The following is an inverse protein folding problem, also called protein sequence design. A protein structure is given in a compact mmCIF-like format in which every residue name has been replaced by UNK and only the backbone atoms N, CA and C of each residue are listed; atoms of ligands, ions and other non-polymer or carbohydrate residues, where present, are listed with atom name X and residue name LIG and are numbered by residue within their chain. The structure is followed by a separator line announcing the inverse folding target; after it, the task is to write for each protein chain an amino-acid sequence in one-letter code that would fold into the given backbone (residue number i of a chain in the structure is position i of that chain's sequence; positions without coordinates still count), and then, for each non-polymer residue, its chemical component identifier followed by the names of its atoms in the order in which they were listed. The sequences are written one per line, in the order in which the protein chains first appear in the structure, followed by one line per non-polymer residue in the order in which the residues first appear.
data_IF_610570953854
#
_entry.id   IF_610570953854
#
_cell.length_a   1.000
_cell.length_b   1.000
_cell.length_c   1.000
_cell.angle_alpha   90.00
_cell.angle_beta   90.00
_cell.angle_gamma   90.00
#
_symmetry.space_group_name_H-M   'P 1'
#
loop_
_entity.id
_entity.type
_entity.pdbx_description
1 polymer ?
#
# COMPACT_ATOMS: atom_id res chain seq x y z
N UNK A 1 -1.80 -34.23 -5.83
CA UNK A 1 -0.94 -32.56 -5.82
C UNK A 1 0.38 -32.57 -6.25
N UNK A 2 0.56 -32.08 -7.00
CA UNK A 2 2.17 -31.69 -7.68
C UNK A 2 2.85 -31.08 -6.58
N UNK A 3 4.25 -31.78 -6.19
CA UNK A 3 5.14 -31.18 -5.75
C UNK A 3 5.42 -30.09 -5.44
N UNK A 4 5.45 -29.45 -6.67
CA UNK A 4 5.39 -27.87 -6.99
C UNK A 4 4.69 -27.02 -5.85
N UNK A 5 3.12 -27.31 -6.11
CA UNK A 5 1.76 -26.53 -5.59
C UNK A 5 2.23 -26.59 -4.43
N UNK A 6 2.88 -27.39 -3.35
CA UNK A 6 3.17 -27.55 -1.91
C UNK A 6 4.45 -26.89 -1.90
N UNK A 7 5.48 -27.03 -2.02
CA UNK A 7 6.61 -26.15 -2.46
C UNK A 7 6.24 -24.17 -2.51
N UNK A 8 5.50 -24.08 -3.48
CA UNK A 8 4.75 -22.61 -3.40
C UNK A 8 3.84 -22.12 -2.36
N UNK A 9 3.05 -22.64 -2.18
CA UNK A 9 1.92 -23.06 -0.60
C UNK A 9 3.08 -22.49 0.31
N UNK A 10 4.08 -23.28 0.34
CA UNK A 10 4.95 -23.06 2.11
C UNK A 10 5.97 -22.15 2.20
N UNK A 11 6.28 -21.97 0.94
CA UNK A 11 6.85 -20.05 0.79
C UNK A 11 5.55 -19.18 0.95
N UNK A 12 5.10 -19.16 0.08
CA UNK A 12 3.91 -18.33 0.49
C UNK A 12 3.64 -17.63 1.86
N UNK A 13 2.84 -19.04 2.92
CA UNK A 13 2.83 -19.27 3.97
C UNK A 13 3.86 -18.77 5.03
N UNK A 14 4.91 -18.96 4.80
CA UNK A 14 5.65 -18.64 5.72
C UNK A 14 6.42 -17.05 5.52
N UNK A 15 6.21 -16.27 4.09
CA UNK A 15 6.50 -14.91 3.52
C UNK A 15 5.30 -14.06 4.25
N UNK A 16 4.33 -14.83 4.37
CA UNK A 16 2.95 -14.25 4.89
C UNK A 16 3.00 -14.07 6.67
N UNK A 17 3.52 -15.24 7.25
CA UNK A 17 3.84 -15.10 8.23
C UNK A 17 4.70 -14.22 9.16
N UNK A 18 6.03 -14.36 8.52
CA UNK A 18 7.56 -13.12 8.62
C UNK A 18 6.53 -12.05 8.17
N UNK A 19 6.06 -11.64 7.27
CA UNK A 19 6.01 -10.17 7.30
C UNK A 19 4.77 -10.04 8.51
N UNK A 20 3.84 -10.48 8.72
CA UNK A 20 2.86 -10.26 10.07
C UNK A 20 4.03 -10.29 11.28
N UNK A 21 4.68 -10.99 11.76
CA UNK A 21 5.49 -10.99 12.74
C UNK A 21 6.45 -9.47 12.54
N UNK A 22 6.95 -9.22 11.66
CA UNK A 22 7.86 -8.12 11.03
C UNK A 22 6.86 -6.81 11.34
N UNK A 23 5.79 -6.78 10.93
CA UNK A 23 4.46 -5.61 11.17
C UNK A 23 3.98 -5.21 12.97
N UNK A 24 3.99 -6.72 13.57
CA UNK A 24 3.93 -6.71 14.69
C UNK A 24 5.38 -5.60 15.79
N UNK A 25 6.50 -6.23 15.35
CA UNK A 25 8.21 -5.77 15.45
C UNK A 25 8.08 -4.35 15.50
N UNK A 26 7.47 -3.87 13.99
CA UNK A 26 7.21 -2.21 13.73
C UNK A 26 5.64 -1.69 14.86
N UNK A 27 5.21 -2.45 15.02
CA UNK A 27 4.34 -1.19 15.86
C UNK A 27 4.25 -1.25 17.24
N UNK A 28 5.13 -1.99 17.77
CA UNK A 28 6.02 -2.15 18.87
C UNK A 28 7.15 -0.81 19.17
N UNK A 29 7.91 -0.88 18.14
CA UNK A 29 9.03 -0.50 17.88
C UNK A 29 8.33 1.43 17.91
N UNK A 30 7.11 1.58 17.51
CA UNK A 30 6.71 2.79 17.21
C UNK A 30 5.88 3.24 18.46
N UNK A 31 5.78 2.45 19.14
CA UNK A 31 4.58 2.52 19.95
C UNK A 31 5.85 2.94 21.51
N UNK A 32 6.91 2.35 21.43
CA UNK A 32 8.25 2.33 22.30
C UNK A 32 8.91 3.95 21.98
N UNK A 33 9.08 4.28 20.31
CA UNK A 33 9.44 5.61 20.16
C UNK A 33 8.56 6.57 20.15
N UNK A 34 8.03 6.19 19.99
CA UNK A 34 6.46 7.79 19.45
C UNK A 34 6.09 8.23 21.47
N UNK A 35 6.53 7.79 22.43
CA UNK A 35 6.38 8.01 23.86
C UNK A 35 5.26 8.96 24.32
N UNK A 36 3.80 8.71 23.46
CA UNK A 36 2.71 9.39 24.38
C UNK A 36 1.66 9.20 23.16
N UNK A 37 0.53 8.63 23.84
CA UNK A 37 -0.93 8.83 23.20
C UNK A 37 -1.15 9.96 21.46
N UNK A 38 -0.69 10.67 21.68
CA UNK A 38 -1.13 11.08 21.08
C UNK A 38 -0.33 11.54 19.30
N UNK A 39 0.95 11.01 19.37
CA UNK A 39 1.89 10.83 18.26
C UNK A 39 1.70 9.24 17.31
N UNK A 40 1.22 8.56 18.28
CA UNK A 40 1.24 6.95 17.92
C UNK A 40 -0.51 7.14 16.97
N UNK A 41 -1.53 7.82 17.85
CA UNK A 41 -2.45 7.62 17.10
C UNK A 41 -3.07 8.51 15.83
N UNK A 42 -2.44 9.66 15.77
CA UNK A 42 -1.74 10.39 14.82
C UNK A 42 -1.23 9.66 13.40
N UNK A 43 -0.16 9.34 13.40
CA UNK A 43 0.91 8.02 12.89
C UNK A 43 0.22 6.88 12.67
N UNK A 44 -0.77 6.49 13.25
CA UNK A 44 -1.77 4.95 12.67
C UNK A 44 -2.67 5.77 11.74
N UNK A 45 -3.31 6.88 11.89
CA UNK A 45 -4.42 7.49 11.20
C UNK A 45 -3.85 7.94 9.78
N UNK A 46 -2.86 8.20 9.62
CA UNK A 46 -1.96 8.90 8.33
C UNK A 46 -1.51 7.70 7.56
N UNK A 47 -1.42 6.13 8.24
CA UNK A 47 -1.06 5.05 7.60
C UNK A 47 -2.47 4.49 7.37
N UNK A 48 -3.51 4.85 7.51
CA UNK A 48 -4.49 3.75 7.56
C UNK A 48 -5.10 4.24 5.96
N UNK A 49 -5.45 5.38 5.67
CA UNK A 49 -5.76 5.75 4.44
C UNK A 49 -4.81 5.16 3.21
N UNK A 50 -3.82 5.96 3.21
CA UNK A 50 -3.29 4.91 2.13
C UNK A 50 -3.06 3.35 2.05
N UNK A 51 -3.20 2.81 2.94
CA UNK A 51 -3.16 1.15 3.19
C UNK A 51 -4.31 0.69 3.01
N UNK A 52 -5.46 1.36 3.01
CA UNK A 52 -6.95 1.19 2.45
C UNK A 52 -6.55 1.05 0.69
N UNK A 53 -6.34 2.23 0.28
CA UNK A 53 -6.15 2.53 -1.09
C UNK A 53 -5.31 1.25 -1.75
N UNK A 54 -3.83 0.88 -0.97
CA UNK A 54 -3.02 -0.29 -1.36
C UNK A 54 -4.42 -1.44 -1.52
N UNK A 55 -4.93 -1.64 -0.67
CA UNK A 55 -6.16 -2.60 -0.62
C UNK A 55 -6.78 -2.75 -1.93
N UNK A 56 -7.06 -1.60 -1.99
CA UNK A 56 -8.20 -1.38 -3.49
C UNK A 56 -7.69 -1.58 -4.64
N UNK A 57 -6.29 -0.53 -5.16
CA UNK A 57 -5.59 -0.76 -6.26
C UNK A 57 -4.62 -1.89 -6.56
N UNK A 58 -3.99 -2.05 -5.67
CA UNK A 58 -2.73 -2.94 -5.47
C UNK A 58 -3.09 -4.21 -5.46
N UNK A 59 -3.80 -4.90 -4.37
CA UNK A 59 -3.48 -6.12 -3.86
C UNK A 59 -5.59 -6.52 -4.01
N UNK A 60 -6.64 -5.79 -4.10
CA UNK A 60 -7.88 -6.22 -4.44
C UNK A 60 -8.60 -6.65 -5.94
N UNK A 61 -9.44 -5.50 -6.14
CA UNK A 61 -10.22 -5.64 -6.98
C UNK A 61 -9.57 -5.63 -8.26
N UNK A 62 -8.26 -4.64 -8.38
CA UNK A 62 -7.47 -4.47 -9.68
C UNK A 62 -7.04 -6.18 -10.26
N UNK A 63 -6.27 -6.69 -8.99
CA UNK A 63 -5.41 -7.64 -9.33
C UNK A 63 -6.41 -8.85 -9.41
N UNK A 64 -7.68 -9.03 -9.32
CA UNK A 64 -8.61 -9.95 -9.62
C UNK A 64 -9.44 -10.00 -10.73
N UNK A 65 -9.05 -8.45 -11.32
CA UNK A 65 -9.69 -8.48 -12.77
C UNK A 65 -8.22 -8.31 -13.90
N UNK A 66 -7.10 -8.07 -13.02
CA UNK A 66 -5.94 -7.88 -14.42
C UNK A 66 -5.51 -9.11 -14.14
N UNK A 67 -5.46 -10.21 -13.47
CA UNK A 67 -4.56 -11.33 -13.55
C UNK A 67 -5.17 -12.39 -14.95
N UNK A 68 -6.43 -12.76 -14.72
CA UNK A 68 -7.56 -13.63 -16.01
C UNK A 68 -6.78 -13.11 -17.30
N UNK A 69 -6.84 -11.86 -17.53
CA UNK A 69 -6.94 -11.04 -18.48
C UNK A 69 -5.32 -11.26 -19.03
N UNK A 70 -4.31 -10.51 -18.14
CA UNK A 70 -3.23 -11.53 -18.70
C UNK A 70 -2.30 -12.68 -18.83
N UNK A 71 -3.26 -13.55 -18.38
CA UNK A 71 -2.86 -15.07 -18.58
C UNK A 71 -3.52 -15.19 -19.63
N UNK A 72 -4.71 -14.44 -20.57
CA UNK A 72 -5.02 -14.85 -21.93
C UNK A 72 -4.20 -14.25 -22.53
N UNK A 73 -4.16 -12.82 -22.45
CA UNK A 73 -3.37 -12.46 -23.74
C UNK A 73 -1.55 -13.06 -23.29
N UNK A 74 -1.30 -13.85 -22.35
CA UNK A 74 0.03 -14.30 -22.12
C UNK A 74 -0.32 -15.85 -23.00
N UNK A 75 -1.04 -16.76 -23.24
CA UNK A 75 -1.42 -17.65 -23.76
C UNK A 75 -1.34 -17.53 -25.24
N UNK A 76 -1.61 -16.32 -26.05
CA UNK A 76 -1.37 -16.10 -26.81
C UNK A 76 -0.32 -16.64 -27.60
N UNK A 77 0.93 -16.90 -27.06
CA UNK A 77 2.79 -16.42 -26.99
C UNK A 77 2.99 -15.53 -27.89
N UNK A 78 2.27 -14.30 -27.43
CA UNK A 78 3.00 -13.23 -28.81
C UNK A 78 3.73 -12.07 -27.94
N UNK A 79 4.86 -12.00 -27.58
CA UNK A 79 5.12 -11.61 -26.76
C UNK A 79 4.94 -9.82 -27.13
N UNK A 80 5.12 -9.14 -28.55
CA UNK A 80 4.64 -8.19 -28.63
C UNK A 80 3.25 -7.31 -27.97
N UNK A 81 2.20 -7.97 -27.82
CA UNK A 81 1.48 -7.93 -27.61
C UNK A 81 1.02 -8.14 -26.16
N UNK A 82 1.96 -8.76 -25.41
CA UNK A 82 1.92 -9.09 -24.23
C UNK A 82 2.51 -7.38 -23.59
N UNK A 83 3.20 -6.85 -24.62
CA UNK A 83 4.10 -6.13 -24.14
C UNK A 83 3.40 -4.54 -24.15
N UNK A 84 2.62 -4.75 -25.06
CA UNK A 84 1.81 -3.65 -25.54
C UNK A 84 0.41 -3.60 -24.90
N UNK A 85 0.07 -4.59 -24.09
CA UNK A 85 -0.96 -4.76 -22.81
C UNK A 85 -0.65 -4.71 -21.70
N UNK A 86 0.76 -4.84 -21.18
CA UNK A 86 1.27 -4.13 -20.25
C UNK A 86 1.83 -3.08 -20.21
N UNK A 87 2.09 -2.13 -20.92
CA UNK A 87 2.19 -0.77 -21.32
C UNK A 87 1.39 0.07 -21.25
N UNK A 88 0.32 -0.70 -21.84
CA UNK A 88 -1.10 0.39 -21.64
C UNK A 88 -1.82 0.26 -20.79
N UNK A 89 -2.12 -1.23 -19.96
CA UNK A 89 -2.30 -1.12 -18.49
C UNK A 89 -1.40 -0.24 -17.42
N UNK A 90 -0.01 -0.47 -17.81
CA UNK A 90 0.71 0.40 -16.44
C UNK A 90 0.60 1.84 -16.59
N UNK A 91 0.79 2.36 -17.92
CA UNK A 91 0.22 4.03 -18.32
C UNK A 91 -0.83 4.28 -18.12
N UNK A 92 -1.73 3.35 -18.40
CA UNK A 92 -3.54 3.72 -17.71
C UNK A 92 -3.60 3.78 -16.01
N UNK A 93 -3.07 2.57 -15.55
CA UNK A 93 -3.26 2.40 -13.57
C UNK A 93 -1.86 3.56 -13.47
N UNK A 94 -0.94 3.95 -13.90
CA UNK A 94 0.23 4.97 -13.23
C UNK A 94 -0.69 6.71 -13.29
N UNK A 95 -0.87 6.48 -14.66
CA UNK A 95 -1.55 7.84 -14.49
C UNK A 95 -2.92 8.41 -13.60
N UNK A 96 -3.61 6.89 -13.23
CA UNK A 96 -4.83 7.23 -12.76
C UNK A 96 -4.01 7.50 -10.83
N UNK A 97 -3.24 6.66 -10.58
CA UNK A 97 -2.87 6.75 -9.56
C UNK A 97 -1.82 7.75 -8.99
N UNK A 98 -1.43 7.97 -9.78
CA UNK A 98 -0.42 9.76 -10.25
C UNK A 98 -1.52 10.86 -9.50
N UNK A 99 -2.60 10.89 -10.34
CA UNK A 99 -3.33 11.89 -10.51
C UNK A 99 -4.09 11.90 -9.43
N UNK A 100 -4.83 10.44 -8.37
CA UNK A 100 -5.02 10.39 -7.22
C UNK A 100 -4.24 10.14 -5.92
N UNK A 101 -2.51 10.24 -6.19
CA UNK A 101 -1.59 10.67 -5.37
C UNK A 101 -1.63 12.43 -5.27
N UNK A 102 -1.47 13.31 -6.31
CA UNK A 102 -1.38 14.63 -6.26
C UNK A 102 -2.94 15.29 -5.43
N UNK A 103 -4.00 15.02 -5.94
CA UNK A 103 -5.46 15.17 -5.70
C UNK A 103 -5.68 14.84 -4.04
N UNK A 104 -4.44 13.75 -3.43
CA UNK A 104 -5.01 12.85 -2.13
C UNK A 104 -4.38 14.26 -1.27
N UNK A 105 -2.81 14.14 -1.77
CA UNK A 105 -2.00 15.61 -1.44
C UNK A 105 -2.77 16.83 -1.36
N UNK A 106 -3.53 17.56 -2.20
CA UNK A 106 -3.99 18.62 -2.11
C UNK A 106 -5.09 18.90 -1.05
N UNK A 107 -6.21 17.43 -0.86
CA UNK A 107 -7.66 17.20 0.00
C UNK A 107 -6.38 16.44 1.45
N UNK A 108 -5.82 16.49 1.46
CA UNK A 108 -5.45 15.67 3.05
C UNK A 108 -5.64 16.52 3.83
N UNK A 109 -5.75 17.69 4.12
CA UNK A 109 -6.49 18.57 5.29
C UNK A 109 -7.81 18.81 5.36
N UNK A 110 -8.75 18.13 3.86
CA UNK A 110 -10.36 18.12 4.27
C UNK A 110 -10.69 16.67 4.51
N UNK A 111 -9.63 15.75 4.06
CA UNK A 111 -9.62 13.88 4.69
C UNK A 111 -9.48 14.37 6.01
N UNK A 112 -8.41 14.49 6.71
CA UNK A 112 -8.28 14.75 7.96
C UNK A 112 -9.38 15.35 8.67
N UNK A 113 -9.97 16.65 7.89
CA UNK A 113 -10.88 16.94 8.74
C UNK A 113 -12.36 15.96 8.82
N UNK A 114 -12.22 15.71 7.78
CA UNK A 114 -13.25 14.52 7.56
C UNK A 114 -13.62 12.94 8.79
N UNK A 115 -12.26 12.45 8.66
CA UNK A 115 -11.89 11.51 9.61
C UNK A 115 -11.46 11.43 10.70
N UNK A 116 -11.08 12.55 11.31
CA UNK A 116 -10.40 13.32 12.72
C UNK A 116 -11.35 14.61 13.04
N UNK A 117 -12.80 14.29 13.13
CA UNK A 117 -13.22 15.39 13.20
C UNK A 117 -13.60 15.77 14.58
N UNK A 118 -13.28 15.39 15.31
CA UNK A 118 -12.83 15.65 17.14
C UNK A 118 -11.60 16.19 16.48
N UNK A 119 -10.66 16.51 16.45
CA UNK A 119 -9.22 17.19 16.22
C UNK A 119 -9.62 18.20 15.63
N UNK A 120 -10.36 18.45 14.20
CA UNK A 120 -10.84 19.85 13.37
C UNK A 120 -11.39 20.36 14.83
N UNK A 121 -12.50 20.14 15.37
CA UNK A 121 -13.23 20.77 15.87
C UNK A 121 -12.18 21.37 17.02
N UNK A 122 -11.40 20.62 17.72
CA UNK A 122 -10.51 21.63 18.42
C UNK A 122 -9.69 22.31 18.19
N UNK A 123 -8.93 22.20 16.85
CA UNK A 123 -8.24 23.03 16.04
C UNK A 123 -9.01 24.43 16.03
N UNK A 124 -10.46 24.30 15.50
CA UNK A 124 -11.01 25.22 15.41
C UNK A 124 -11.38 26.06 16.68
N UNK A 125 -11.15 25.23 17.94
CA UNK A 125 -11.97 26.13 19.19
C UNK A 125 -10.42 26.18 19.90
N UNK A 126 -9.07 26.84 19.32
CA UNK A 126 -7.90 26.65 19.85
C UNK A 126 -7.44 25.37 21.27
N UNK A 127 -8.28 24.31 21.39
CA UNK A 127 -7.84 23.75 22.02
C UNK A 127 -6.37 22.68 21.82
N UNK A 128 -6.04 22.03 23.32
CA UNK A 128 -5.20 21.06 22.54
C UNK A 128 -4.42 20.13 21.55
N UNK A 129 -5.85 19.12 21.61
CA UNK A 129 -5.88 18.37 20.65
C UNK A 129 -5.79 18.61 19.47
N UNK A 130 -5.97 20.45 18.81
CA UNK A 130 -5.88 20.64 17.60
C UNK A 130 -4.87 20.11 16.92
N UNK A 131 -2.76 20.62 17.62
CA UNK A 131 -1.94 20.06 17.38
C UNK A 131 -1.92 19.16 16.55
N UNK A 132 -2.97 18.10 16.80
CA UNK A 132 -2.76 16.22 16.24
C UNK A 132 -3.68 16.54 15.16
N UNK A 133 -4.70 17.42 14.36
CA UNK A 133 -5.17 17.55 12.96
C UNK A 133 -4.25 18.44 12.34
N UNK A 134 -2.98 19.41 12.56
CA UNK A 134 -2.16 19.68 11.84
C UNK A 134 -1.03 18.73 11.31
N UNK A 135 -0.62 17.76 12.58
CA UNK A 135 0.06 16.68 12.04
C UNK A 135 -0.34 15.58 11.11
N UNK A 136 -1.83 15.03 11.69
CA UNK A 136 -1.97 14.30 10.79
C UNK A 136 -2.42 15.08 9.38
N UNK A 137 -2.70 16.28 9.17
CA UNK A 137 -2.84 16.40 8.14
C UNK A 137 -1.35 16.53 7.22
N UNK A 138 -0.54 16.96 7.73
CA UNK A 138 1.38 16.96 7.47
C UNK A 138 1.23 15.63 7.27
N UNK A 139 1.14 14.62 8.15
CA UNK A 139 1.16 13.26 7.59
C UNK A 139 0.65 12.86 6.85
N UNK A 140 -0.29 12.78 6.35
CA UNK A 140 -1.10 12.07 5.23
C UNK A 140 -0.60 12.82 4.10
N UNK A 141 -0.38 14.01 3.76
CA UNK A 141 0.51 15.03 2.58
C UNK A 141 1.46 13.59 2.10
N UNK A 142 2.60 14.00 2.72
CA UNK A 142 3.66 12.97 3.22
C UNK A 142 3.40 11.06 3.03
N UNK A 143 2.42 10.95 2.98
CA UNK A 143 1.87 9.52 3.08
C UNK A 143 1.38 9.05 1.78
N UNK A 144 0.77 10.42 1.11
CA UNK A 144 -0.24 10.19 -0.04
C UNK A 144 0.27 9.37 -1.14
N UNK A 145 1.66 9.70 -1.46
CA UNK A 145 2.56 9.29 -2.66
C UNK A 145 2.37 7.97 -2.53
N UNK A 146 3.00 7.09 -1.89
CA UNK A 146 3.08 5.98 -1.01
C UNK A 146 1.90 4.89 -2.25
N UNK A 147 0.66 5.57 -2.24
CA UNK A 147 -0.61 4.80 -3.37
C UNK A 147 0.10 4.97 -4.62
N UNK A 148 0.72 5.49 -5.34
CA UNK A 148 1.41 5.52 -6.31
C UNK A 148 2.14 4.03 -6.38
N UNK A 149 3.10 4.32 -5.84
CA UNK A 149 4.29 3.38 -5.97
C UNK A 149 3.98 2.07 -5.62
N UNK A 150 3.01 2.00 -4.67
CA UNK A 150 2.85 0.40 -3.82
C UNK A 150 1.47 -0.06 -5.09
N UNK A 151 0.71 0.78 -5.70
CA UNK A 151 -0.14 0.02 -6.79
C UNK A 151 0.82 0.06 -8.10
N UNK A 152 1.86 0.54 -8.77
CA UNK A 152 2.91 0.05 -9.38
C UNK A 152 3.26 -1.30 -9.08
N UNK A 153 4.16 -1.33 -7.95
CA UNK A 153 4.36 -2.39 -7.49
C UNK A 153 3.57 -3.36 -6.86
N UNK A 154 2.49 -3.38 -7.32
CA UNK A 154 1.40 -4.37 -6.70
C UNK A 154 1.05 -4.77 -8.58
N UNK A 155 0.87 -4.40 -9.40
CA UNK A 155 0.66 -4.56 -10.89
C UNK A 155 1.99 -5.17 -11.23
N UNK A 156 3.44 -4.51 -10.94
CA UNK A 156 4.91 -5.67 -11.03
C UNK A 156 4.41 -6.91 -10.75
N UNK A 157 4.06 -7.24 -8.86
CA UNK A 157 3.68 -8.41 -8.36
C UNK A 157 2.83 -9.26 -8.91
N UNK A 158 1.75 -8.56 -9.47
CA UNK A 158 0.48 -9.14 -10.26
C UNK A 158 0.85 -9.91 -11.53
N UNK A 159 1.80 -9.26 -12.63
CA UNK A 159 2.59 -9.50 -13.92
C UNK A 159 3.98 -11.07 -13.64
N UNK A 160 4.40 -10.66 -12.45
CA UNK A 160 5.74 -11.56 -12.00
C UNK A 160 4.79 -12.90 -11.22
N UNK A 161 3.82 -12.71 -10.73
CA UNK A 161 3.08 -13.62 -10.46
C UNK A 161 1.93 -14.71 -11.79
N UNK A 162 1.84 -14.24 -12.75
CA UNK A 162 1.54 -14.59 -14.42
C UNK A 162 3.22 -15.48 -15.06
N UNK A 163 3.76 -15.08 -14.17
CA UNK A 163 4.99 -15.71 -15.07
C UNK A 163 6.01 -16.41 -14.05
N UNK A 164 5.05 -16.84 -12.96
CA UNK A 164 5.46 -17.90 -11.90
C UNK A 164 6.40 -17.63 -11.08
N UNK A 165 6.56 -16.32 -11.14
CA UNK A 165 7.71 -15.83 -9.95
C UNK A 165 7.17 -15.10 -8.81
N UNK A 166 6.62 -15.59 -7.75
CA UNK A 166 5.91 -15.91 -6.75
C UNK A 166 6.40 -15.22 -5.66
N UNK A 167 7.83 -15.54 -5.46
CA UNK A 167 8.46 -15.66 -4.50
C UNK A 167 9.17 -13.88 -4.79
N UNK A 168 9.15 -13.15 -5.60
CA UNK A 168 9.92 -12.10 -5.80
C UNK A 168 8.75 -11.19 -5.30
N UNK A 169 7.44 -11.19 -5.42
CA UNK A 169 6.54 -10.44 -5.53
C UNK A 169 5.73 -10.62 -4.08
N UNK A 170 5.94 -11.85 -2.94
CA UNK A 170 5.40 -12.05 -1.62
C UNK A 170 6.39 -11.60 -0.86
N UNK A 171 7.56 -11.18 -1.28
CA UNK A 171 8.91 -10.69 -0.15
C UNK A 171 8.84 -9.18 -0.47
N UNK A 172 8.67 -8.36 -1.39
CA UNK A 172 7.87 -7.21 -1.19
C UNK A 172 7.25 -6.47 0.32
N UNK A 173 6.48 -6.85 0.86
CA UNK A 173 5.89 -6.73 2.05
C UNK A 173 6.94 -6.59 3.30
N UNK A 174 8.01 -7.58 2.88
CA UNK A 174 9.23 -7.73 3.87
C UNK A 174 10.23 -6.10 3.71
N UNK A 175 10.28 -5.67 2.77
CA UNK A 175 11.24 -4.92 2.30
C UNK A 175 10.42 -3.48 3.37
N UNK A 176 8.95 -3.59 2.75
CA UNK A 176 8.35 -2.16 3.68
C UNK A 176 8.37 -1.98 4.90
N UNK A 177 8.51 -3.18 5.67
CA UNK A 177 8.35 -3.39 7.19
C UNK A 177 10.03 -3.14 7.72
N UNK A 178 10.89 -3.57 6.98
CA UNK A 178 12.33 -3.04 7.12
C UNK A 178 12.93 -1.67 6.87
N UNK A 179 12.49 -1.17 5.82
CA UNK A 179 12.57 0.10 6.16
C UNK A 179 11.77 1.16 7.10
N UNK A 180 10.76 0.83 7.50
CA UNK A 180 10.19 1.46 8.74
C UNK A 180 10.47 0.87 10.13
N UNK A 181 11.19 -0.04 9.90
CA UNK A 181 12.08 -0.61 11.71
C UNK A 181 13.61 0.00 11.53
N UNK A 182 14.17 0.15 10.16
CA UNK A 182 15.49 0.82 10.13
C UNK A 182 15.20 2.23 10.08
N UNK A 183 14.32 2.86 10.17
CA UNK A 183 14.46 4.38 10.18
C UNK A 183 13.27 5.10 11.33
#
# INVERSE_FOLDING_TARGET
MSKKLIKSGLIVSTMTLLSRVLGLVRDVVIARLMGAEAAADVFFFANKIPNFLRRLFAEGAFAQAFIPVLTEVHAEQNEQKLKQFVAHVSGTLGAIVFVTALIGVVISPVITAMFGAGWFIDYLNDKPDGAKFELASAMLKITFPYIAFISLTGLSGAILNTLNKFAVAAFTPVLLNICIIAC
#
